data_IF_210023193282
#
_entry.id   IF_210023193282
#
_cell.length_a   1.000
_cell.length_b   1.000
_cell.length_c   1.000
_cell.angle_alpha   90.00
_cell.angle_beta   90.00
_cell.angle_gamma   90.00
#
_symmetry.space_group_name_H-M   'P 1'
#
loop_
_entity.id
_entity.type
_entity.pdbx_description
1 polymer ?
#
# COMPACT_ATOMS: atom_id res chain seq x y z
N UNK A 1 6.41 2.14 26.99
CA UNK A 1 6.30 3.28 27.01
C UNK A 1 6.62 3.27 25.34
N UNK A 2 5.91 3.40 24.23
CA UNK A 2 6.19 3.73 23.01
C UNK A 2 6.89 5.19 22.58
N UNK A 3 7.65 4.70 21.54
CA UNK A 3 8.76 5.94 21.45
C UNK A 3 7.75 6.99 20.38
N UNK A 4 7.87 8.21 20.72
CA UNK A 4 6.86 9.38 20.21
C UNK A 4 7.38 8.94 19.21
N UNK A 5 8.31 8.45 18.30
CA UNK A 5 8.77 8.54 16.73
C UNK A 5 8.18 7.23 16.15
N UNK A 6 7.51 6.69 17.00
CA UNK A 6 7.10 5.37 16.21
C UNK A 6 5.80 5.68 15.99
N UNK A 7 5.23 4.55 14.75
CA UNK A 7 3.49 4.23 14.03
C UNK A 7 3.15 3.27 14.37
N UNK A 8 2.02 3.24 14.62
CA UNK A 8 1.52 2.00 13.93
C UNK A 8 0.39 1.77 12.84
N UNK A 9 0.67 0.97 12.62
CA UNK A 9 -0.66 0.47 11.10
C UNK A 9 -1.16 -1.04 11.50
N UNK A 10 -2.48 -0.99 11.56
CA UNK A 10 -3.38 -2.07 11.92
C UNK A 10 -4.48 -2.42 11.18
N UNK A 11 -4.95 -3.56 11.34
CA UNK A 11 -6.66 -3.95 10.83
C UNK A 11 -8.01 -3.45 11.59
N UNK A 12 -8.78 -3.49 10.71
CA UNK A 12 -10.01 -2.45 11.33
C UNK A 12 -10.48 -3.35 12.57
N UNK A 13 -10.18 -4.52 12.48
CA UNK A 13 -10.07 -5.03 13.68
C UNK A 13 -9.70 -5.29 15.59
N UNK A 14 -8.37 -5.03 15.30
CA UNK A 14 -7.67 -4.54 16.10
C UNK A 14 -6.74 -5.97 15.95
N UNK A 15 -6.70 -7.01 15.74
CA UNK A 15 -5.97 -7.98 15.68
C UNK A 15 -4.55 -8.10 15.32
N UNK A 16 -4.02 -7.19 13.92
CA UNK A 16 -3.36 -7.17 13.51
C UNK A 16 -2.66 -5.88 13.65
N UNK A 17 -1.40 -5.77 13.96
CA UNK A 17 -0.62 -4.43 14.28
C UNK A 17 1.09 -4.62 13.75
N UNK A 18 1.42 -3.61 13.17
CA UNK A 18 2.80 -3.76 12.78
C UNK A 18 2.89 -2.21 13.54
N UNK A 19 4.21 -2.27 14.10
CA UNK A 19 4.95 -0.78 14.77
C UNK A 19 6.24 -0.58 13.81
N UNK A 20 6.07 0.64 13.55
CA UNK A 20 7.40 0.78 12.60
C UNK A 20 8.23 2.27 13.44
N UNK A 21 9.26 2.12 12.99
CA UNK A 21 10.28 3.06 14.11
C UNK A 21 10.39 4.33 13.62
N UNK A 22 9.73 5.10 12.48
CA UNK A 22 9.46 6.37 12.22
C UNK A 22 8.35 6.23 11.84
N UNK A 23 6.97 7.17 12.55
CA UNK A 23 5.74 7.46 12.01
C UNK A 23 5.59 7.88 10.94
N UNK A 24 6.53 8.90 10.33
CA UNK A 24 5.95 9.92 9.15
C UNK A 24 6.12 9.51 7.62
N UNK A 25 5.23 9.70 7.10
CA UNK A 25 5.03 9.12 6.04
C UNK A 25 5.83 9.70 5.09
N UNK A 26 6.94 9.51 4.06
CA UNK A 26 8.05 9.77 2.78
C UNK A 26 7.45 10.82 2.05
N UNK A 27 6.55 9.81 1.52
CA UNK A 27 5.68 10.26 0.09
C UNK A 27 4.24 10.03 -0.01
N UNK A 28 3.28 10.61 -0.67
CA UNK A 28 2.26 10.64 -0.97
C UNK A 28 1.53 10.73 -2.23
N UNK A 29 0.97 9.59 -3.19
CA UNK A 29 0.38 9.69 -4.51
C UNK A 29 -0.99 8.92 -4.09
N UNK A 30 -1.69 9.67 -5.83
CA UNK A 30 -2.99 8.57 -6.10
C UNK A 30 -2.69 7.90 -6.84
N UNK A 31 -3.44 6.79 -7.23
CA UNK A 31 -2.94 6.07 -7.83
C UNK A 31 -4.30 5.16 -8.70
N UNK A 32 -3.92 5.44 -9.90
CA UNK A 32 -5.24 4.92 -10.90
C UNK A 32 -5.01 3.63 -11.55
N UNK A 33 -4.52 2.46 -10.77
CA UNK A 33 -3.83 1.57 -11.34
C UNK A 33 -4.75 0.78 -10.86
N UNK A 34 -4.90 -0.34 -12.28
CA UNK A 34 -6.00 -1.59 -11.54
C UNK A 34 -5.59 -2.51 -10.65
N UNK A 35 -4.23 -2.88 -10.82
CA UNK A 35 -4.33 -3.55 -9.41
C UNK A 35 -3.69 -2.65 -7.81
N UNK A 36 -4.19 -1.30 -7.72
CA UNK A 36 -4.67 -1.01 -6.01
C UNK A 36 -5.94 -0.95 -5.93
N UNK A 37 -6.89 -0.87 -7.28
CA UNK A 37 -8.33 -1.33 -7.21
C UNK A 37 -8.98 -2.50 -6.91
N UNK A 38 -7.99 -3.69 -7.53
CA UNK A 38 -8.13 -4.98 -7.25
C UNK A 38 -8.16 -5.60 -6.07
N UNK A 39 -7.28 -4.95 -5.81
CA UNK A 39 -6.76 -5.45 -4.17
C UNK A 39 -7.62 -4.83 -3.16
N UNK A 40 -8.10 -3.35 -3.54
CA UNK A 40 -8.88 -3.21 -2.41
C UNK A 40 -10.37 -3.88 -2.73
N UNK A 41 -10.84 -4.12 -4.04
CA UNK A 41 -12.08 -4.61 -3.84
C UNK A 41 -11.95 -6.23 -3.29
N UNK A 42 -11.08 -6.92 -3.62
CA UNK A 42 -11.39 -8.75 -3.68
C UNK A 42 -11.30 -8.06 -1.94
N UNK A 43 -10.36 -7.70 -1.36
CA UNK A 43 -10.40 -7.59 0.52
C UNK A 43 -12.18 -7.23 1.20
N UNK A 44 -12.44 -5.92 0.51
CA UNK A 44 -14.10 -5.80 0.35
C UNK A 44 -15.14 -6.81 0.44
N UNK A 45 -14.71 -7.66 -0.66
CA UNK A 45 -15.54 -8.26 -0.79
C UNK A 45 -15.74 -9.63 -0.11
N UNK A 46 -14.66 -9.63 0.48
CA UNK A 46 -14.65 -11.36 1.28
C UNK A 46 -15.11 -10.41 3.35
N UNK A 47 -15.52 -8.92 2.77
CA UNK A 47 -15.69 -8.75 3.88
C UNK A 47 -17.22 -8.61 4.54
N UNK A 48 -17.96 -8.49 3.16
CA UNK A 48 -19.74 -8.56 3.13
C UNK A 48 -19.88 -9.97 3.89
N UNK A 49 -19.24 -10.96 4.02
CA UNK A 49 -19.53 -12.47 4.78
C UNK A 49 -19.46 -12.32 6.02
N UNK A 50 -18.94 -10.97 6.92
CA UNK A 50 -18.87 -11.00 8.03
C UNK A 50 -19.74 -9.88 8.48
N UNK A 51 -20.87 -10.34 9.50
CA UNK A 51 -21.51 -9.54 9.85
C UNK A 51 -20.76 -8.66 11.15
N UNK A 52 -20.56 -7.21 11.55
CA UNK A 52 -19.88 -6.72 12.56
C UNK A 52 -18.43 -5.96 11.84
N UNK A 53 -18.06 -6.08 10.70
CA UNK A 53 -16.97 -5.27 10.12
C UNK A 53 -16.71 -4.43 9.28
N UNK A 54 -16.51 -3.24 9.67
CA UNK A 54 -16.53 -1.77 9.19
C UNK A 54 -16.09 -2.42 7.64
N UNK A 55 -17.19 -2.28 6.77
CA UNK A 55 -17.46 -1.89 5.39
C UNK A 55 -16.59 -0.86 4.76
N UNK A 56 -15.79 -0.85 4.18
CA UNK A 56 -14.87 0.62 3.95
C UNK A 56 -15.36 0.35 2.30
N UNK A 57 -16.46 1.72 1.56
CA UNK A 57 -16.42 1.49 -0.01
C UNK A 57 -14.72 1.76 -0.37
N UNK A 58 -14.50 0.72 -1.33
CA UNK A 58 -13.11 0.80 -2.38
C UNK A 58 -13.07 2.59 -2.49
N UNK A 59 -11.97 3.17 -3.18
CA UNK A 59 -11.56 4.30 -3.54
C UNK A 59 -11.42 3.96 -5.00
N UNK A 60 -12.07 5.29 -5.55
CA UNK A 60 -11.78 4.59 -7.06
C UNK A 60 -10.45 5.34 -7.73
N UNK A 61 -10.03 6.36 -6.37
CA UNK A 61 -8.72 6.72 -6.97
C UNK A 61 -7.51 6.43 -5.75
N UNK A 62 -7.11 5.49 -5.23
CA UNK A 62 -6.76 5.35 -3.62
C UNK A 62 -5.69 6.69 -3.10
N UNK A 63 -5.40 6.94 -2.25
CA UNK A 63 -4.74 7.59 -1.39
C UNK A 63 -3.68 6.73 -0.92
N UNK A 64 -2.20 6.98 -1.14
CA UNK A 64 -1.09 5.91 -1.36
C UNK A 64 -0.15 6.59 -0.46
N UNK A 65 0.04 6.06 0.57
CA UNK A 65 1.04 6.74 1.37
C UNK A 65 2.66 5.68 1.81
N UNK A 66 3.56 6.42 1.81
CA UNK A 66 5.19 5.10 1.93
C UNK A 66 5.27 5.41 2.96
N UNK A 67 5.74 4.87 3.81
CA UNK A 67 6.23 4.72 5.35
C UNK A 67 7.54 3.69 5.06
N UNK A 68 8.62 4.06 5.88
CA UNK A 68 9.85 3.53 6.23
C UNK A 68 9.71 2.55 6.98
N UNK A 69 10.39 0.94 5.88
CA UNK A 69 9.95 0.23 6.56
C UNK A 69 11.00 -0.34 7.31
N UNK A 70 10.84 0.43 8.26
CA UNK A 70 11.51 -0.16 10.00
C UNK A 70 10.55 -0.56 10.82
N UNK A 71 10.45 -2.09 10.57
CA UNK A 71 9.04 -2.80 11.68
C UNK A 71 9.59 -3.02 12.26
N UNK A 72 9.60 -2.81 13.81
CA UNK A 72 10.22 -3.10 14.78
C UNK A 72 9.24 -3.69 16.18
N UNK A 73 7.71 -3.92 15.98
CA UNK A 73 6.91 -4.92 16.29
C UNK A 73 5.84 -4.80 15.71
N UNK A 74 5.61 -6.36 15.41
CA UNK A 74 4.58 -7.26 15.07
C UNK A 74 3.16 -7.91 16.41
N UNK A 75 2.64 -7.62 16.36
CA UNK A 75 1.16 -7.81 16.78
C UNK A 75 0.27 -9.06 15.69
N UNK A 76 -0.46 -9.87 16.41
CA UNK A 76 -1.56 -10.77 15.46
C UNK A 76 -0.79 -11.44 14.67
N UNK A 77 0.39 -11.99 14.05
CA UNK A 77 1.11 -11.94 12.79
C UNK A 77 0.50 -13.61 11.90
N UNK A 78 -0.06 -14.59 13.00
CA UNK A 78 -0.93 -15.89 12.96
C UNK A 78 -1.94 -15.59 11.79
N UNK A 79 -2.50 -14.20 12.38
CA UNK A 79 -3.80 -13.53 11.31
C UNK A 79 -3.30 -12.81 10.16
N UNK A 80 -1.85 -12.90 10.02
CA UNK A 80 -1.53 -12.05 8.90
C UNK A 80 -1.31 -13.38 7.79
N UNK A 81 -1.78 -12.78 6.20
CA UNK A 81 -1.62 -13.80 5.29
C UNK A 81 -1.22 -12.68 4.16
N UNK A 82 0.06 -13.01 3.49
CA UNK A 82 0.19 -12.18 2.39
C UNK A 82 -0.17 -12.95 0.90
N UNK A 83 -0.70 -11.59 -0.35
CA UNK A 83 -0.90 -12.22 -1.37
C UNK A 83 -0.50 -11.51 -2.30
N UNK A 84 -0.89 -12.25 -3.68
CA UNK A 84 -0.10 -11.52 -5.28
C UNK A 84 -1.51 -11.58 -5.24
N UNK A 85 -2.04 -10.38 -6.72
CA UNK A 85 -3.15 -10.88 -7.50
C UNK A 85 -2.92 -12.01 -8.16
N UNK A 86 -1.52 -11.65 -8.88
CA UNK A 86 -1.72 -12.73 -10.00
C UNK A 86 -0.02 -13.33 -9.91
N UNK A 87 -0.25 -14.42 -11.12
CA UNK A 87 1.22 -14.91 -10.57
C UNK A 87 2.70 -13.99 -11.30
N UNK A 88 2.28 -13.60 -12.22
CA UNK A 88 2.90 -12.44 -12.91
C UNK A 88 2.91 -11.12 -11.96
N UNK A 89 2.36 -10.91 -11.08
CA UNK A 89 1.96 -9.67 -9.91
C UNK A 89 3.38 -9.62 -9.09
N UNK A 90 3.70 -8.52 -8.92
CA UNK A 90 5.26 -8.04 -8.39
C UNK A 90 4.80 -7.72 -6.81
N UNK A 91 4.07 -7.17 -6.82
CA UNK A 91 3.69 -6.36 -5.35
C UNK A 91 3.04 -7.67 -4.23
N UNK A 92 3.57 -7.49 -3.30
CA UNK A 92 2.78 -8.59 -2.41
C UNK A 92 1.81 -7.60 -1.21
N UNK A 93 0.67 -8.16 -0.51
CA UNK A 93 -0.24 -7.17 0.14
C UNK A 93 -0.29 -8.22 0.98
N UNK A 94 -0.53 -7.60 2.30
CA UNK A 94 -0.49 -7.80 3.53
C UNK A 94 -2.36 -7.60 4.45
N UNK A 95 -2.64 -9.09 4.42
CA UNK A 95 -3.88 -8.88 4.70
C UNK A 95 -4.00 -9.13 5.82
N UNK A 96 -5.01 -8.96 7.05
CA UNK A 96 -5.41 -9.80 7.92
C UNK A 96 -6.82 -10.51 7.60
N UNK A 97 -6.43 -12.15 7.93
CA UNK A 97 -7.54 -13.29 7.81
C UNK A 97 -8.96 -12.98 8.49
N UNK A 98 -8.88 -11.95 9.10
CA UNK A 98 -10.19 -11.78 9.91
C UNK A 98 -11.31 -10.97 9.52
N UNK A 99 -10.68 -10.06 9.46
CA UNK A 99 -11.39 -8.71 8.95
C UNK A 99 -11.04 -8.03 7.44
N UNK A 100 -10.07 -8.89 6.99
CA UNK A 100 -9.89 -8.45 5.33
C UNK A 100 -8.87 -6.75 5.08
N UNK A 101 -8.43 -5.86 6.15
CA UNK A 101 -8.09 -5.46 5.62
C UNK A 101 -6.86 -5.21 5.18
N UNK A 102 -6.70 -4.21 4.28
CA UNK A 102 -5.51 -4.13 3.89
C UNK A 102 -4.47 -3.66 4.36
N UNK A 103 -3.82 -4.15 5.28
CA UNK A 103 -2.52 -3.59 6.29
C UNK A 103 -1.81 -2.78 5.35
N UNK A 104 -0.98 -3.42 4.82
CA UNK A 104 0.13 -2.53 4.00
C UNK A 104 0.26 -3.33 2.30
N UNK A 105 1.44 -3.13 1.85
CA UNK A 105 1.83 -2.98 0.18
C UNK A 105 3.13 -2.60 -0.19
N UNK A 106 3.89 -4.48 -0.23
CA UNK A 106 5.23 -3.78 -0.72
C UNK A 106 5.91 -3.91 -2.35
N UNK A 107 6.66 -4.00 -2.86
CA UNK A 107 6.72 -3.56 -4.79
C UNK A 107 8.44 -3.97 -4.67
N UNK A 108 9.01 -4.77 -5.19
CA UNK A 108 10.80 -4.61 -5.20
C UNK A 108 10.93 -3.58 -6.01
N UNK A 109 10.44 -2.70 -6.42
CA UNK A 109 11.15 -1.10 -7.09
C UNK A 109 11.43 -1.02 -5.42
N UNK A 110 10.77 -0.83 -4.50
CA UNK A 110 10.94 0.18 -3.49
C UNK A 110 11.85 -0.37 -2.52
N UNK A 111 12.75 -1.70 -3.09
CA UNK A 111 14.15 -2.00 -2.42
C UNK A 111 13.71 -2.06 -0.99
N UNK A 112 12.63 -2.66 -0.45
CA UNK A 112 12.81 -2.61 1.16
C UNK A 112 12.83 -1.37 1.73
N UNK A 113 13.17 -0.16 1.50
CA UNK A 113 13.57 0.49 2.57
C UNK A 113 12.16 1.37 2.51
N UNK A 114 10.96 1.35 2.08
CA UNK A 114 9.45 1.64 2.50
C UNK A 114 8.55 0.19 1.67
N UNK A 115 7.51 0.86 2.33
CA UNK A 115 5.80 0.24 1.59
C UNK A 115 5.21 1.03 1.82
N UNK A 116 3.88 0.38 1.38
CA UNK A 116 2.88 1.93 1.14
C UNK A 116 1.35 1.21 1.86
N UNK A 117 0.81 2.22 2.59
CA UNK A 117 -0.18 1.77 3.04
C UNK A 117 -1.37 2.77 2.48
N UNK A 118 -2.94 2.19 2.79
CA UNK A 118 -4.24 2.99 2.22
C UNK A 118 -4.88 3.21 3.22
N UNK A 119 -4.27 4.54 4.09
CA UNK A 119 -5.33 4.50 5.14
C UNK A 119 -6.65 4.87 5.17
N UNK A 120 -7.77 4.34 4.45
CA UNK A 120 -9.17 4.36 4.91
C UNK A 120 -9.21 2.27 4.50
N UNK A 121 -8.14 1.95 4.49
CA UNK A 121 -8.52 0.18 4.13
C UNK A 121 -7.17 -0.20 5.64
N UNK A 122 -6.83 0.77 5.73
CA UNK A 122 -6.09 0.47 7.80
C UNK A 122 -6.31 1.37 8.60
N UNK A 123 -5.78 1.24 9.79
CA UNK A 123 -6.26 1.86 10.99
C UNK A 123 -4.50 2.17 11.18
N UNK A 124 -4.27 3.64 11.01
CA UNK A 124 -3.08 3.74 11.74
C UNK A 124 -2.76 5.17 12.71
N UNK A 125 -1.58 5.05 13.22
CA UNK A 125 -1.19 6.61 13.59
C UNK A 125 -0.17 7.09 13.41
N UNK A 126 -0.05 6.87 12.06
CA UNK A 126 1.22 7.30 11.51
C UNK A 126 0.75 8.82 11.22
N UNK A 127 1.84 9.76 10.88
CA UNK A 127 1.74 10.99 10.40
C UNK A 127 2.04 11.07 8.76
N UNK A 128 0.45 11.55 8.44
CA UNK A 128 0.51 11.51 7.11
C UNK A 128 0.21 13.08 6.57
N UNK A 129 0.88 13.89 6.84
CA UNK A 129 1.15 15.28 6.62
C UNK A 129 1.95 15.37 5.54
N UNK A 130 2.08 14.78 4.65
CA UNK A 130 3.12 15.27 3.50
C UNK A 130 2.17 15.42 2.70
N UNK A 131 2.52 16.29 1.49
CA UNK A 131 1.72 17.40 0.52
C UNK A 131 1.78 16.02 -0.92
N UNK A 132 0.79 15.88 -1.70
CA UNK A 132 0.69 14.74 -2.67
C UNK A 132 1.85 15.60 -3.77
N UNK A 133 2.46 14.26 -4.43
CA UNK A 133 3.26 14.87 -5.12
C UNK A 133 2.92 14.33 -6.45
N UNK A 134 1.89 13.25 -6.74
CA UNK A 134 1.60 12.94 -8.31
C UNK A 134 0.23 12.02 -8.09
N UNK A 135 -0.24 12.18 -9.58
CA UNK A 135 -1.70 10.89 -9.45
C UNK A 135 -0.85 10.07 -10.64
N UNK A 136 -0.72 8.89 -10.48
CA UNK A 136 -0.18 7.85 -11.20
C UNK A 136 -1.03 6.40 -11.66
N UNK A 137 -0.68 6.13 -13.41
CA UNK A 137 -1.55 5.44 -13.58
C UNK A 137 -2.92 5.14 -14.14
N UNK A 138 -2.90 6.51 -14.89
CA UNK A 138 -4.23 7.07 -16.00
C UNK A 138 -4.57 6.37 -16.74
N UNK A 139 -3.60 5.24 -16.65
CA UNK A 139 -4.32 4.84 -18.19
C UNK A 139 -5.17 4.01 -18.09
N UNK A 140 -4.96 2.59 -16.52
CA UNK A 140 -5.73 2.05 -15.91
C UNK A 140 -6.94 2.49 -15.09
N UNK A 141 -6.98 3.84 -14.93
CA UNK A 141 -8.36 4.83 -14.15
C UNK A 141 -9.59 4.81 -15.20
N UNK A 142 -10.93 4.14 -14.90
CA UNK A 142 -11.84 3.23 -15.74
C UNK A 142 -12.46 5.06 -16.11
N UNK A 143 -13.69 5.23 -17.78
CA UNK A 143 -13.67 6.13 -18.09
C UNK A 143 -15.21 6.15 -17.91
N UNK A 144 -15.69 5.02 -16.57
CA UNK A 144 -16.84 5.62 -16.13
C UNK A 144 -16.75 5.51 -14.56
N UNK A 145 -15.71 6.38 -14.44
CA UNK A 145 -15.43 6.97 -13.03
C UNK A 145 -14.97 8.74 -13.05
N UNK A 146 -15.69 9.84 -12.22
CA UNK A 146 -15.53 10.83 -12.22
C UNK A 146 -14.16 11.26 -12.48
N UNK A 147 -13.98 12.37 -13.04
CA UNK A 147 -12.70 12.60 -13.33
C UNK A 147 -12.19 13.67 -12.48
N UNK A 148 -10.73 12.65 -11.81
CA UNK A 148 -10.05 13.32 -10.84
C UNK A 148 -10.15 14.52 -10.57
N UNK A 149 -10.53 15.54 -9.38
CA UNK A 149 -9.88 16.96 -9.33
C UNK A 149 -8.70 17.30 -9.92
N UNK A 150 -8.56 18.22 -10.48
CA UNK A 150 -7.73 19.25 -11.06
C UNK A 150 -6.82 19.57 -10.09
N UNK A 151 -5.85 18.56 -9.68
CA UNK A 151 -4.82 19.06 -8.26
C UNK A 151 -3.76 19.28 -9.67
N UNK A 152 -3.43 20.50 -8.95
CA UNK A 152 -1.93 21.25 -9.44
C UNK A 152 -0.57 20.50 -9.28
N UNK A 153 -0.71 18.89 -9.03
CA UNK A 153 0.45 18.11 -9.18
C UNK A 153 0.17 17.34 -10.67
N UNK A 154 1.33 16.66 -10.93
CA UNK A 154 1.84 15.81 -12.36
C UNK A 154 0.93 14.50 -12.33
N UNK A 155 0.24 14.37 -13.46
CA UNK A 155 -0.10 13.63 -13.73
C UNK A 155 0.77 12.38 -14.35
N UNK A 156 0.34 11.19 -14.52
CA UNK A 156 1.55 9.83 -15.45
C UNK A 156 0.37 9.05 -15.80
N UNK A 157 0.48 8.87 -16.79
CA UNK A 157 -0.62 7.71 -17.43
C UNK A 157 -0.38 6.35 -17.52
N UNK A 158 1.49 5.89 -17.87
CA UNK A 158 2.22 4.72 -17.72
C UNK A 158 3.50 4.70 -17.46
N UNK A 159 4.32 3.80 -16.56
CA UNK A 159 5.31 3.29 -16.63
C UNK A 159 5.66 2.48 -17.25
N UNK A 160 5.12 2.13 -18.69
CA UNK A 160 5.01 1.81 -19.88
C UNK A 160 6.33 2.82 -20.64
N UNK A 161 5.85 3.96 -20.39
CA UNK A 161 6.49 4.92 -21.61
C UNK A 161 7.95 5.83 -20.83
N UNK A 162 8.93 5.17 -21.61
CA UNK A 162 10.46 5.85 -21.39
C UNK A 162 10.20 7.33 -20.38
N UNK A 163 9.86 7.57 -21.20
CA UNK A 163 9.65 9.52 -21.12
C UNK A 163 8.77 9.86 -19.65
N UNK A 164 7.80 8.92 -19.74
CA UNK A 164 6.99 9.18 -18.33
C UNK A 164 7.68 9.00 -17.34
N UNK A 165 8.60 7.83 -17.39
CA UNK A 165 9.36 6.99 -16.11
C UNK A 165 10.39 7.54 -15.86
N UNK A 166 11.15 8.27 -16.67
CA UNK A 166 12.20 9.54 -16.97
C UNK A 166 11.61 10.53 -15.39
N UNK A 167 10.42 11.54 -16.47
CA UNK A 167 9.63 12.09 -15.63
C UNK A 167 9.13 11.97 -13.83
N UNK A 168 8.62 10.88 -14.10
CA UNK A 168 8.91 10.38 -12.74
C UNK A 168 9.61 10.60 -11.99
N UNK A 169 10.71 10.17 -12.12
CA UNK A 169 12.02 9.28 -11.41
C UNK A 169 12.80 10.98 -11.24
N UNK A 170 12.71 11.72 -12.02
CA UNK A 170 13.37 13.24 -12.16
C UNK A 170 12.74 14.15 -11.06
N UNK A 171 11.70 13.72 -9.94
CA UNK A 171 10.67 14.13 -9.15
C UNK A 171 12.01 14.15 -7.68
N UNK A 172 12.36 15.20 -7.44
CA UNK A 172 13.06 15.21 -6.16
C UNK A 172 12.98 14.16 -4.80
N UNK A 173 11.99 14.10 -4.31
CA UNK A 173 10.53 13.65 -3.38
C UNK A 173 11.25 12.46 -3.87
N UNK A 174 10.64 11.62 -4.94
CA UNK A 174 10.51 10.48 -6.00
C UNK A 174 11.96 9.70 -5.31
N UNK A 175 13.00 10.66 -6.24
CA UNK A 175 14.48 9.83 -6.07
C UNK A 175 14.83 9.67 -4.82
N UNK A 176 14.67 10.33 -3.49
CA UNK A 176 14.83 9.99 -2.32
C UNK A 176 14.29 9.19 -1.86
N UNK A 177 12.77 8.99 -1.67
CA UNK A 177 11.75 7.85 -1.26
C UNK A 177 12.22 6.55 -1.60
N UNK A 178 13.00 6.43 -2.75
CA UNK A 178 13.14 4.89 -3.43
C UNK A 178 14.52 4.50 -3.90
N UNK A 179 15.37 6.09 -3.54
CA UNK A 179 16.95 5.43 -3.29
C UNK A 179 17.70 4.39 -2.38
N UNK A 180 18.32 3.47 -2.79
CA UNK A 180 18.87 2.54 -1.86
C UNK A 180 19.31 2.98 -0.54
N UNK A 181 18.76 2.36 0.77
CA UNK A 181 19.29 2.81 2.26
C UNK A 181 20.61 2.38 2.22
N UNK A 182 21.29 3.02 2.72
CA UNK A 182 22.86 3.37 3.66
C UNK A 182 22.74 2.71 4.76
N UNK A 183 21.80 2.87 5.63
CA UNK A 183 21.39 2.96 7.26
C UNK A 183 21.07 1.70 7.33
N UNK A 184 21.33 1.07 8.48
CA UNK A 184 20.66 -0.32 9.08
C UNK A 184 19.43 -0.11 9.64
N UNK A 185 18.60 -1.12 9.27
CA UNK A 185 17.39 -1.04 10.17
C UNK A 185 17.71 -1.19 11.34
N UNK A 186 16.33 -0.72 12.15
CA UNK A 186 16.01 -0.45 13.63
C UNK A 186 15.49 -2.20 14.10
N UNK A 187 15.01 -2.53 12.66
CA UNK A 187 14.01 -3.71 13.13
C UNK A 187 14.42 -4.76 12.15
N UNK A 188 12.69 -4.78 11.24
CA UNK A 188 13.07 -5.95 10.18
C UNK A 188 12.09 -5.24 9.04
N UNK A 189 12.44 -5.43 7.86
CA UNK A 189 12.10 -4.38 6.70
C UNK A 189 10.52 -5.64 6.04
N UNK A 190 9.95 -5.07 5.42
CA UNK A 190 8.34 -5.80 4.83
C UNK A 190 8.74 -6.86 3.92
N UNK A 191 9.59 -6.88 3.42
CA UNK A 191 9.98 -8.56 2.58
C UNK A 191 10.56 -9.46 3.72
N UNK A 192 10.96 -9.29 4.90
CA UNK A 192 11.71 -10.11 6.15
C UNK A 192 10.44 -10.46 7.05
N UNK A 193 9.41 -9.01 7.05
CA UNK A 193 7.89 -9.63 7.67
C UNK A 193 7.13 -11.12 6.76
N UNK A 194 7.05 -10.78 5.17
CA UNK A 194 6.36 -11.58 4.37
C UNK A 194 6.93 -12.70 4.46
N UNK A 195 8.63 -13.05 4.65
CA UNK A 195 8.84 -14.29 4.18
C UNK A 195 8.77 -15.14 5.92
N UNK A 196 8.62 -14.20 6.70
CA UNK A 196 8.42 -15.17 7.91
C UNK A 196 6.64 -15.87 8.34
N UNK A 197 5.67 -15.75 7.00
CA UNK A 197 4.50 -16.14 7.55
C UNK A 197 4.51 -16.99 6.20
N UNK A 198 5.67 -17.34 5.44
CA UNK A 198 5.48 -18.44 4.43
C UNK A 198 5.21 -17.21 2.77
N UNK A 199 5.42 -18.36 1.69
CA UNK A 199 5.29 -17.95 0.34
C UNK A 199 3.56 -16.91 0.09
N UNK A 200 3.71 -16.07 -0.20
CA UNK A 200 2.01 -14.91 -0.72
C UNK A 200 1.76 -16.32 -1.73
N UNK A 201 -0.03 -16.42 -1.37
CA UNK A 201 -0.76 -17.34 -2.08
C UNK A 201 -0.88 -16.00 -2.98
N UNK A 202 -0.91 -16.61 -4.37
CA UNK A 202 -1.23 -15.98 -5.56
C UNK A 202 -2.90 -16.25 -5.57
N UNK A 203 -3.77 -14.89 -5.83
CA UNK A 203 -5.43 -15.51 -5.72
C UNK A 203 -5.54 -15.09 -7.33
N UNK A 204 -5.15 -15.03 -8.24
CA UNK A 204 -5.17 -15.18 -9.70
C UNK A 204 -6.22 -14.48 -10.15
N UNK A 205 -6.44 -13.48 -9.95
CA UNK A 205 -7.28 -12.33 -9.77
C UNK A 205 -7.46 -12.39 -12.08
N UNK A 206 -8.39 -12.18 -12.80
CA UNK A 206 -8.59 -11.67 -13.70
C UNK A 206 -8.35 -10.17 -14.17
N UNK A 207 -7.53 -9.73 -15.01
CA UNK A 207 -7.46 -7.88 -15.42
C UNK A 207 -8.59 -7.85 -15.92
N UNK A 208 -9.12 -6.36 -15.73
CA UNK A 208 -10.46 -6.18 -15.88
C UNK A 208 -11.71 -6.31 -15.10
N UNK A 209 -11.70 -7.61 -14.04
CA UNK A 209 -12.45 -8.09 -13.28
C UNK A 209 -12.45 -7.28 -12.12
N UNK A 210 -13.98 -6.85 -11.64
CA UNK A 210 -14.23 -6.02 -10.60
C UNK A 210 -15.16 -6.93 -9.81
N UNK A 211 -14.82 -6.51 -8.19
CA UNK A 211 -15.51 -7.61 -7.30
C UNK A 211 -16.50 -6.93 -6.57
N UNK A 212 -16.98 -5.78 -6.54
CA UNK A 212 -18.05 -4.53 -6.12
C UNK A 212 -18.35 -4.09 -6.87
#
# INVERSE_FOLDING_TARGET
>A
MSNPQSGTIGCHCGICEITVADKRAVQYFRCGCEDCRQGIEWGSSRKITKPNICTVKPDQLPHVYYIPADIISIKGKEFMSAYKLREDGRSIRLYCKQCWSLIAVEHPAYQSNVFYILPKHCVTSCDLSVPLTAILFMKDYPEDYETPPEDDVPLFYSFEYKQERQRFSSLPTVANTFKRRTDPLKGINFTELVNSLGEPEILNLERGKRFL
#
